data_IF_021102755088
#
_entry.id   IF_021102755088
#
_cell.length_a   1.000
_cell.length_b   1.000
_cell.length_c   1.000
_cell.angle_alpha   90.00
_cell.angle_beta   90.00
_cell.angle_gamma   90.00
#
_symmetry.space_group_name_H-M   'P 1'
#
loop_
_entity.id
_entity.type
_entity.pdbx_description
1 polymer ?
#
# COMPACT_ATOMS: atom_id res chain seq x y z
N UNK A 1 37.13 57.11 15.88
CA UNK A 1 35.57 57.29 16.75
C UNK A 1 34.83 56.51 15.60
N UNK A 2 35.07 54.97 15.85
CA UNK A 2 34.30 54.11 15.19
C UNK A 2 33.09 53.71 15.98
N UNK A 3 32.12 53.60 15.84
CA UNK A 3 31.00 53.19 16.51
C UNK A 3 30.50 51.90 16.32
N UNK A 4 30.71 51.35 17.02
CA UNK A 4 30.31 49.70 16.85
C UNK A 4 28.83 49.22 17.59
N UNK A 5 28.29 49.65 15.82
CA UNK A 5 26.93 48.91 16.00
C UNK A 5 26.78 47.15 16.69
N UNK A 6 26.00 47.31 18.08
CA UNK A 6 26.21 46.09 18.93
C UNK A 6 24.67 45.30 18.32
N UNK A 7 25.20 44.36 17.12
CA UNK A 7 23.68 43.52 16.74
C UNK A 7 22.95 42.85 18.26
N UNK A 8 21.80 43.60 17.73
CA UNK A 8 20.23 42.59 18.83
C UNK A 8 20.35 41.37 18.78
N UNK A 9 20.75 40.45 19.93
CA UNK A 9 20.52 39.33 20.31
C UNK A 9 18.95 38.53 20.16
N UNK A 10 18.53 38.35 19.03
CA UNK A 10 17.44 37.98 18.69
C UNK A 10 17.15 37.08 19.90
N UNK A 11 15.83 37.09 20.73
CA UNK A 11 15.37 36.72 21.97
C UNK A 11 15.35 35.76 21.66
N UNK A 12 15.73 34.30 23.02
CA UNK A 12 15.29 33.24 22.92
C UNK A 12 14.01 32.36 22.29
N UNK A 13 13.69 33.52 23.11
CA UNK A 13 11.53 32.98 22.50
C UNK A 13 11.55 33.04 21.28
N UNK A 14 11.88 33.80 20.66
CA UNK A 14 11.30 33.74 19.29
C UNK A 14 11.97 32.44 17.95
N UNK A 15 13.15 31.87 18.89
CA UNK A 15 14.01 30.85 18.37
C UNK A 15 12.80 29.65 18.20
N UNK A 16 12.12 29.45 19.59
CA UNK A 16 11.49 28.54 19.97
C UNK A 16 9.73 28.67 19.68
N UNK A 17 10.00 29.57 19.40
CA UNK A 17 8.21 30.05 18.55
C UNK A 17 8.41 29.17 17.62
N UNK A 18 9.55 29.83 16.53
CA UNK A 18 9.91 29.32 15.16
C UNK A 18 9.97 28.09 14.96
N UNK A 19 10.60 27.38 15.85
CA UNK A 19 11.07 25.83 15.66
C UNK A 19 9.68 25.35 16.11
N UNK A 20 8.84 25.83 17.12
CA UNK A 20 7.56 24.69 17.71
C UNK A 20 6.82 25.23 15.86
N UNK A 21 6.68 26.50 15.45
CA UNK A 21 5.63 26.44 13.90
C UNK A 21 6.19 25.73 12.99
N UNK A 22 7.39 25.67 12.93
CA UNK A 22 7.93 24.82 11.61
C UNK A 22 8.05 23.49 11.81
N UNK A 23 7.95 23.00 13.48
CA UNK A 23 7.48 21.59 13.97
C UNK A 23 6.21 21.49 13.86
N UNK A 24 5.22 21.98 14.08
CA UNK A 24 3.75 21.44 13.89
C UNK A 24 3.35 21.56 12.44
N UNK A 25 3.99 22.40 11.35
CA UNK A 25 3.72 22.51 9.93
C UNK A 25 4.16 21.17 9.64
N UNK A 26 5.14 20.55 10.00
CA UNK A 26 6.09 19.51 9.56
C UNK A 26 5.15 17.97 10.21
N UNK A 27 4.19 18.25 11.73
CA UNK A 27 3.54 17.25 11.82
C UNK A 27 2.08 17.24 11.35
N UNK A 28 1.41 18.42 10.72
CA UNK A 28 0.01 18.82 10.36
C UNK A 28 0.12 17.60 9.15
N UNK A 29 0.72 17.57 7.96
CA UNK A 29 -0.09 16.19 7.11
C UNK A 29 0.27 15.01 7.66
N UNK A 30 0.96 14.35 8.37
CA UNK A 30 1.04 13.49 9.12
C UNK A 30 -0.58 12.83 9.96
N UNK A 31 -0.77 14.08 10.31
CA UNK A 31 -1.96 13.69 11.21
C UNK A 31 -3.42 13.91 10.75
N UNK A 32 -3.00 14.75 9.10
CA UNK A 32 -4.10 14.73 8.52
C UNK A 32 -4.30 13.25 7.63
N UNK A 33 -3.27 13.01 6.90
CA UNK A 33 -3.20 11.20 6.80
C UNK A 33 -3.56 10.55 7.54
N UNK A 34 -3.48 10.57 8.51
CA UNK A 34 -3.95 9.60 9.92
C UNK A 34 -5.46 9.88 10.05
N UNK A 35 -6.43 11.09 9.75
CA UNK A 35 -7.51 11.35 9.57
C UNK A 35 -7.99 10.58 8.61
N UNK A 36 -7.50 11.29 7.33
CA UNK A 36 -8.09 10.43 5.99
C UNK A 36 -7.81 8.99 6.14
N UNK A 37 -6.86 7.76 6.97
CA UNK A 37 -7.07 6.63 6.90
C UNK A 37 -8.38 6.19 7.62
N UNK A 38 -8.08 7.03 8.88
CA UNK A 38 -9.22 6.42 9.62
C UNK A 38 -10.80 6.82 8.89
N UNK A 39 -11.00 7.80 8.12
CA UNK A 39 -12.25 8.03 7.51
C UNK A 39 -12.57 6.60 6.31
N UNK A 40 -11.01 6.80 5.65
CA UNK A 40 -11.38 5.35 4.69
C UNK A 40 -11.68 3.80 5.28
N UNK A 41 -11.02 3.52 6.59
CA UNK A 41 -11.45 2.50 7.45
C UNK A 41 -12.88 2.27 7.95
N UNK A 42 -13.26 3.51 8.23
CA UNK A 42 -14.78 4.21 8.52
C UNK A 42 -15.70 3.40 7.95
N UNK A 43 -15.64 4.36 6.10
CA UNK A 43 -16.10 4.17 5.04
C UNK A 43 -16.31 2.44 4.98
N UNK A 44 -14.62 1.63 4.78
CA UNK A 44 -14.79 0.26 4.74
C UNK A 44 -16.10 -0.15 4.84
N UNK A 45 -15.53 -0.21 6.60
CA UNK A 45 -16.39 -0.95 8.00
C UNK A 45 -17.92 -0.62 7.77
N UNK A 46 -18.28 0.63 7.08
CA UNK A 46 -19.83 0.63 6.98
C UNK A 46 -20.42 0.04 5.63
N UNK A 47 -19.33 0.01 4.53
CA UNK A 47 -19.89 -0.54 2.93
C UNK A 47 -19.07 -1.74 2.58
N UNK A 48 -18.37 -2.50 3.26
CA UNK A 48 -17.85 -3.55 2.30
C UNK A 48 -18.99 -4.88 1.94
N UNK A 49 -19.71 -4.58 2.54
CA UNK A 49 -21.30 -5.87 2.71
C UNK A 49 -22.12 -5.51 1.35
N UNK A 50 -22.06 -3.62 0.84
CA UNK A 50 -22.89 -3.46 -0.18
C UNK A 50 -22.27 -3.60 -1.39
N UNK A 51 -21.05 -4.49 -1.83
CA UNK A 51 -20.93 -4.75 -2.76
C UNK A 51 -21.06 -6.16 -3.34
N UNK A 52 -21.39 -6.29 -4.73
CA UNK A 52 -21.66 -7.26 -5.25
C UNK A 52 -20.39 -7.96 -5.73
N UNK A 53 -20.51 -9.38 -6.00
CA UNK A 53 -19.55 -10.50 -6.46
C UNK A 53 -19.24 -9.81 -7.84
N UNK A 54 -17.99 -9.87 -8.37
CA UNK A 54 -17.40 -9.48 -9.42
C UNK A 54 -17.60 -10.82 -9.95
N UNK A 55 -17.60 -10.96 -11.44
CA UNK A 55 -17.60 -12.05 -12.39
C UNK A 55 -16.16 -12.93 -12.18
N UNK A 56 -14.85 -12.42 -11.94
CA UNK A 56 -13.57 -13.18 -12.03
C UNK A 56 -13.50 -13.54 -10.55
N UNK A 57 -14.09 -13.08 -9.52
CA UNK A 57 -14.43 -13.40 -8.04
C UNK A 57 -13.50 -14.52 -7.86
N UNK A 58 -15.07 -15.80 -8.15
CA UNK A 58 -15.08 -17.55 -8.40
C UNK A 58 -13.84 -17.71 -8.77
N UNK A 59 -13.00 -17.51 -9.86
CA UNK A 59 -12.12 -18.29 -10.23
C UNK A 59 -10.94 -17.76 -9.55
N UNK A 60 -10.78 -16.16 -8.55
CA UNK A 60 -9.43 -16.12 -7.80
C UNK A 60 -9.69 -16.83 -6.76
N UNK A 61 -11.24 -17.17 -6.20
CA UNK A 61 -11.17 -18.09 -4.95
C UNK A 61 -10.86 -19.58 -5.06
N UNK A 62 -11.15 -19.86 -6.45
CA UNK A 62 -11.05 -21.03 -7.03
C UNK A 62 -9.46 -21.41 -7.10
N UNK A 63 -8.95 -20.54 -7.98
CA UNK A 63 -7.07 -20.23 -7.77
C UNK A 63 -6.67 -20.51 -6.84
N UNK A 64 -6.94 -19.34 -5.61
CA UNK A 64 -6.21 -19.24 -4.32
C UNK A 64 -6.06 -20.78 -3.83
N UNK A 65 -7.13 -21.22 -3.54
CA UNK A 65 -7.57 -22.78 -3.33
C UNK A 65 -6.43 -24.36 -3.75
N UNK A 66 -6.34 -23.97 -5.31
CA UNK A 66 -5.66 -24.43 -5.68
C UNK A 66 -4.17 -24.65 -5.95
N UNK A 67 -3.60 -23.30 -5.52
CA UNK A 67 -2.55 -22.83 -5.30
C UNK A 67 -2.31 -23.78 -4.00
N UNK A 68 -2.72 -23.62 -2.84
CA UNK A 68 -2.19 -23.67 -1.61
C UNK A 68 -2.71 -25.40 -1.53
N UNK A 69 -3.56 -26.22 -1.99
CA UNK A 69 -3.32 -27.78 -2.34
C UNK A 69 -2.23 -28.10 -3.61
N UNK A 70 -1.70 -27.32 -4.27
CA UNK A 70 -0.54 -27.34 -5.12
C UNK A 70 0.82 -27.26 -3.94
N UNK A 71 0.99 -26.60 -2.82
CA UNK A 71 1.99 -26.59 -2.11
C UNK A 71 2.16 -27.26 -1.09
N UNK A 72 0.63 -27.91 -0.30
CA UNK A 72 0.25 -28.61 0.48
C UNK A 72 0.75 -30.22 0.06
N UNK A 73 0.51 -29.86 -1.03
CA UNK A 73 0.63 -31.95 -1.79
C UNK A 73 1.74 -31.94 -2.05
N UNK A 74 2.59 -30.80 -1.60
CA UNK A 74 4.37 -31.40 -2.15
C UNK A 74 4.50 -30.96 -3.59
N UNK A 75 3.62 -30.18 -4.53
CA UNK A 75 3.63 -29.80 -5.97
C UNK A 75 3.34 -30.69 -6.56
N UNK A 76 2.30 -32.17 -6.01
CA UNK A 76 1.77 -33.06 -6.95
C UNK A 76 0.42 -32.49 -7.16
N UNK A 77 -0.32 -32.07 -7.22
CA UNK A 77 -1.84 -31.30 -7.30
C UNK A 77 -1.74 -30.61 -8.05
N UNK A 78 -2.29 -30.45 -9.65
CA UNK A 78 -1.50 -29.62 -10.74
C UNK A 78 -2.96 -28.89 -11.05
N UNK A 79 -3.67 -28.93 -10.49
CA UNK A 79 -4.93 -28.43 -10.66
C UNK A 79 -5.22 -27.03 -10.84
N UNK A 80 -4.50 -26.26 -10.41
CA UNK A 80 -3.94 -25.00 -10.70
C UNK A 80 -3.54 -24.42 -12.46
N UNK A 81 -2.55 -25.45 -12.79
CA UNK A 81 -2.08 -24.93 -13.76
C UNK A 81 -2.82 -25.78 -15.54
N UNK A 82 -4.21 -26.01 -14.74
CA UNK A 82 -5.09 -27.10 -16.20
C UNK A 82 -6.32 -26.32 -16.13
N UNK A 83 -7.39 -25.91 -15.18
CA UNK A 83 -8.33 -25.13 -15.04
C UNK A 83 -8.99 -24.02 -16.18
N UNK A 84 -8.17 -23.10 -15.96
CA UNK A 84 -7.77 -21.51 -16.50
C UNK A 84 -6.45 -21.09 -16.79
N UNK A 85 -6.77 -19.91 -17.75
CA UNK A 85 -5.29 -19.40 -17.33
C UNK A 85 -4.91 -18.30 -16.65
N UNK A 86 -5.56 -18.54 -15.72
CA UNK A 86 -5.34 -17.42 -14.36
C UNK A 86 -4.16 -17.79 -14.17
N UNK A 87 -3.19 -19.25 -14.02
CA UNK A 87 -2.26 -19.28 -13.54
C UNK A 87 -0.68 -18.50 -14.27
N UNK A 88 -1.46 -18.38 -15.22
CA UNK A 88 -0.19 -16.90 -16.13
C UNK A 88 -0.15 -16.02 -15.72
N UNK A 89 -1.01 -15.24 -14.92
CA UNK A 89 -1.25 -14.64 -13.62
C UNK A 89 -0.33 -14.85 -12.12
N UNK A 90 0.36 -13.86 -11.67
CA UNK A 90 0.92 -14.58 -10.42
C UNK A 90 0.00 -14.97 -9.53
N UNK A 91 -0.41 -15.71 -8.22
CA UNK A 91 -1.48 -16.06 -7.41
C UNK A 91 -1.05 -15.94 -6.18
N UNK A 92 -0.34 -14.89 -5.92
CA UNK A 92 0.53 -14.88 -4.67
C UNK A 92 -0.59 -14.19 -3.37
N UNK A 93 -1.49 -13.12 -4.34
CA UNK A 93 -2.91 -12.67 -3.00
C UNK A 93 -3.66 -13.68 -3.34
N UNK A 94 -4.29 -14.25 -3.68
CA UNK A 94 -5.27 -15.26 -3.69
C UNK A 94 -4.87 -16.40 -3.04
N UNK A 95 -3.45 -16.73 -2.90
CA UNK A 95 -3.56 -17.77 -1.86
C UNK A 95 -3.28 -17.06 -1.13
N UNK A 96 -2.81 -15.69 -0.19
CA UNK A 96 -2.98 -15.19 0.91
C UNK A 96 -4.33 -15.28 1.54
N UNK A 97 -5.21 -14.25 0.61
CA UNK A 97 -6.56 -14.42 0.91
C UNK A 97 -7.38 -15.70 0.83
N UNK A 98 -6.99 -16.87 0.19
CA UNK A 98 -7.54 -17.88 0.59
C UNK A 98 -7.59 -18.64 2.31
N UNK A 99 -6.25 -18.26 2.59
CA UNK A 99 -5.42 -18.64 4.27
C UNK A 99 -6.63 -18.02 5.33
N UNK A 100 -6.34 -16.80 4.50
CA UNK A 100 -7.25 -15.69 5.72
C UNK A 100 -8.60 -15.90 5.70
N UNK A 101 -9.03 -16.46 4.65
CA UNK A 101 -10.93 -16.67 4.30
C UNK A 101 -11.04 -18.22 5.62
N UNK A 102 -9.98 -18.49 5.47
CA UNK A 102 -10.36 -20.11 5.90
C UNK A 102 -10.15 -19.69 7.53
N UNK A 103 -10.28 -18.63 7.79
CA UNK A 103 -9.67 -18.69 9.51
C UNK A 103 -10.59 -17.18 10.00
N UNK A 104 -11.33 -17.14 8.63
CA UNK A 104 -12.71 -15.56 8.98
C UNK A 104 -13.84 -16.40 9.40
N UNK A 105 -14.67 -15.90 10.31
CA UNK A 105 -15.96 -15.93 10.37
C UNK A 105 -16.91 -15.39 9.29
N UNK A 106 -16.47 -14.62 8.37
CA UNK A 106 -16.87 -14.09 7.39
C UNK A 106 -17.02 -14.97 5.99
N UNK A 107 -18.34 -14.50 5.58
CA UNK A 107 -18.02 -15.44 3.88
C UNK A 107 -17.39 -14.95 3.53
N UNK A 108 -16.77 -15.97 2.47
CA UNK A 108 -15.26 -16.06 1.52
C UNK A 108 -15.39 -14.62 0.65
N UNK A 109 -16.58 -14.20 0.42
CA UNK A 109 -16.72 -12.43 -0.22
C UNK A 109 -16.38 -11.80 0.43
N UNK A 110 -16.95 -11.55 1.64
CA UNK A 110 -16.98 -10.37 2.51
C UNK A 110 -15.24 -10.13 2.71
N UNK A 111 -15.02 -11.39 3.23
CA UNK A 111 -13.32 -11.49 3.70
C UNK A 111 -12.55 -11.13 2.54
N UNK A 112 -12.74 -11.55 1.31
CA UNK A 112 -11.92 -10.76 0.47
C UNK A 112 -11.99 -9.55 0.39
N UNK A 113 -13.31 -8.78 0.16
CA UNK A 113 -13.50 -7.48 0.31
C UNK A 113 -12.97 -6.57 1.45
N UNK A 114 -12.86 -7.42 2.55
CA UNK A 114 -12.38 -6.69 3.59
C UNK A 114 -10.47 -6.66 3.39
N UNK A 115 -10.31 -7.59 2.93
CA UNK A 115 -8.78 -8.12 2.80
C UNK A 115 -8.38 -7.05 1.63
N UNK A 116 -9.44 -6.69 0.57
CA UNK A 116 -9.04 -6.07 -0.96
C UNK A 116 -8.89 -4.26 -0.25
N UNK A 117 -9.79 -4.19 0.18
CA UNK A 117 -9.77 -2.56 0.50
C UNK A 117 -8.35 -2.05 2.14
N UNK A 118 -8.25 -3.29 2.86
CA UNK A 118 -7.25 -3.17 3.64
C UNK A 118 -5.95 -3.23 2.79
N UNK A 119 -5.80 -3.81 1.63
CA UNK A 119 -4.46 -3.59 0.43
C UNK A 119 -4.92 -2.53 -0.11
N UNK A 120 -6.12 -1.81 -0.19
CA UNK A 120 -6.31 -0.29 -0.32
C UNK A 120 -5.69 0.90 0.08
N UNK A 121 -5.81 1.02 1.63
CA UNK A 121 -5.37 1.73 2.21
C UNK A 121 -3.72 1.64 2.41
N UNK A 122 -3.27 0.47 2.46
CA UNK A 122 -1.64 0.21 2.29
C UNK A 122 -1.15 1.36 0.99
N UNK A 123 -1.77 0.96 -0.05
CA UNK A 123 -1.58 1.63 -1.27
C UNK A 123 -1.41 3.33 -1.19
N UNK A 124 -2.54 3.40 0.02
CA UNK A 124 -2.59 4.99 0.12
C UNK A 124 -1.69 5.90 0.88
N UNK A 125 -1.22 4.64 2.06
CA UNK A 125 0.36 4.91 2.39
C UNK A 125 1.21 4.77 1.58
N UNK A 126 1.59 4.18 0.95
CA UNK A 126 2.81 3.87 -0.05
C UNK A 126 2.88 4.92 -1.10
N UNK A 127 1.40 5.63 -1.62
CA UNK A 127 1.59 7.30 -2.51
C UNK A 127 2.16 8.19 -1.63
N UNK A 128 1.43 8.26 -0.46
CA UNK A 128 1.73 9.04 0.48
C UNK A 128 3.62 9.43 0.66
N UNK A 129 3.71 7.57 1.21
CA UNK A 129 5.04 8.20 1.07
C UNK A 129 5.97 8.07 -0.05
N UNK A 130 5.67 7.67 -1.12
CA UNK A 130 6.49 8.00 -2.63
C UNK A 130 6.59 9.53 -2.84
N UNK A 131 5.43 10.60 -3.02
CA UNK A 131 5.20 12.04 -3.09
C UNK A 131 5.96 12.24 -1.95
N UNK A 132 6.30 12.09 -0.49
CA UNK A 132 6.68 13.12 0.38
C UNK A 132 8.15 12.78 -0.36
N UNK A 133 8.75 11.32 -0.58
CA UNK A 133 9.79 11.24 -1.03
C UNK A 133 10.28 12.52 -2.63
N UNK A 134 9.65 12.18 -3.42
CA UNK A 134 9.63 13.19 -4.49
C UNK A 134 9.49 14.22 -4.02
N UNK A 135 9.27 14.79 -3.46
CA UNK A 135 8.43 16.58 -3.22
C UNK A 135 8.45 16.48 -1.75
N UNK A 136 7.57 16.80 -0.89
CA UNK A 136 7.30 17.17 0.32
C UNK A 136 6.77 16.59 1.01
N UNK A 137 6.05 16.58 2.49
CA UNK A 137 4.97 15.82 3.23
C UNK A 137 3.31 16.39 2.66
N UNK A 138 3.15 17.44 2.37
CA UNK A 138 2.36 18.18 1.76
C UNK A 138 2.19 17.45 0.06
N UNK A 139 2.89 17.45 -0.47
CA UNK A 139 2.93 16.80 -1.82
C UNK A 139 2.19 15.46 -1.42
N UNK A 140 3.04 14.67 -0.67
CA UNK A 140 2.27 13.38 -0.32
C UNK A 140 1.26 12.94 0.33
N UNK A 141 0.64 14.19 1.33
CA UNK A 141 -0.98 14.44 1.22
C UNK A 141 -1.83 14.63 0.54
N UNK A 142 -1.49 15.46 -0.29
CA UNK A 142 -1.79 15.59 -1.47
C UNK A 142 -2.27 14.48 -2.53
N UNK A 143 -0.92 13.56 -2.60
CA UNK A 143 -1.40 12.18 -4.10
C UNK A 143 -2.12 11.47 -2.64
N UNK A 144 -1.77 11.55 -1.85
CA UNK A 144 -3.09 10.53 -0.65
C UNK A 144 -4.64 10.72 -0.95
N UNK A 145 -4.75 11.84 -0.90
CA UNK A 145 -6.16 12.59 -1.11
C UNK A 145 -6.43 12.32 -2.05
N UNK A 146 -5.92 12.79 -3.42
CA UNK A 146 -6.73 12.84 -4.63
C UNK A 146 -7.11 10.84 -4.82
N UNK A 147 -5.53 9.83 -4.44
CA UNK A 147 -6.24 8.82 -4.77
C UNK A 147 -7.76 8.04 -4.10
N UNK A 148 -7.72 8.75 -2.76
CA UNK A 148 -9.04 8.59 -2.08
C UNK A 148 -10.55 8.69 -2.79
N UNK A 149 -10.00 10.05 -3.42
CA UNK A 149 -10.95 10.79 -3.74
C UNK A 149 -11.30 10.19 -5.55
N UNK A 150 -10.52 9.40 -5.95
CA UNK A 150 -10.67 8.78 -7.23
C UNK A 150 -11.79 7.67 -7.47
N UNK A 151 -13.04 7.62 -7.55
CA UNK A 151 -14.20 6.53 -7.42
C UNK A 151 -13.68 5.21 -8.10
N UNK A 152 -12.95 5.46 -9.27
CA UNK A 152 -12.31 3.80 -9.79
C UNK A 152 -11.72 3.44 -8.35
N UNK A 153 -10.43 4.01 -8.03
CA UNK A 153 -9.57 3.94 -6.89
C UNK A 153 -10.40 3.09 -5.52
N UNK A 154 -11.11 3.71 -5.07
CA UNK A 154 -12.14 3.42 -3.86
C UNK A 154 -13.08 2.36 -4.52
N UNK A 155 -13.97 2.17 -5.54
CA UNK A 155 -14.78 1.04 -5.52
C UNK A 155 -13.89 -0.51 -5.91
N UNK A 156 -13.28 -0.48 -6.97
CA UNK A 156 -12.14 -1.50 -6.98
C UNK A 156 -11.12 -2.13 -5.93
N UNK A 157 -11.09 -0.98 -4.58
CA UNK A 157 -10.72 -1.25 -3.90
C UNK A 157 -11.57 -2.50 -2.91
N UNK A 158 -12.86 -2.33 -3.21
CA UNK A 158 -13.54 -3.78 -2.61
C UNK A 158 -13.37 -5.13 -3.64
N UNK A 159 -13.50 -5.16 -4.71
CA UNK A 159 -13.78 -6.22 -5.90
C UNK A 159 -12.64 -6.27 -6.43
N UNK A 160 -11.86 -5.36 -6.85
CA UNK A 160 -10.87 -5.60 -7.90
C UNK A 160 -9.36 -6.79 -7.12
N UNK A 161 -9.08 -8.30 -6.90
CA UNK A 161 -8.52 -8.71 -6.59
C UNK A 161 -7.13 -9.06 -7.00
N UNK A 162 -7.10 -8.15 -8.15
CA UNK A 162 -6.24 -8.27 -9.27
C UNK A 162 -5.46 -7.08 -9.64
N UNK A 163 -6.01 -6.06 -10.14
CA UNK A 163 -5.28 -4.45 -10.25
C UNK A 163 -5.26 -3.50 -9.09
N UNK A 164 -5.45 -4.11 -7.57
CA UNK A 164 -5.86 -3.45 -6.82
C UNK A 164 -4.32 -3.27 -6.31
N UNK A 165 -4.44 -4.71 -5.31
CA UNK A 165 -3.32 -5.43 -4.95
C UNK A 165 -2.19 -5.23 -5.59
N UNK A 166 -2.47 -5.89 -7.15
CA UNK A 166 -0.84 -5.41 -8.50
C UNK A 166 0.03 -3.64 -8.31
N UNK A 167 -1.55 -2.56 -8.30
CA UNK A 167 -1.04 -1.32 -7.73
C UNK A 167 -0.30 -0.75 -6.59
N UNK A 168 -0.86 -1.28 -5.89
CA UNK A 168 -0.44 -1.11 -4.34
C UNK A 168 1.04 -1.81 -4.57
N UNK A 169 1.24 -3.05 -5.13
CA UNK A 169 2.71 -3.26 -4.68
C UNK A 169 3.46 -2.89 -6.10
N UNK A 170 3.34 -2.15 -6.73
CA UNK A 170 3.87 -1.30 -7.86
C UNK A 170 4.79 -0.15 -7.13
N UNK A 171 3.66 0.28 -6.26
CA UNK A 171 3.78 2.02 -6.02
C UNK A 171 4.68 1.64 -4.66
N UNK A 172 4.82 0.54 -3.88
CA UNK A 172 5.66 0.05 -2.67
C UNK A 172 7.13 -0.11 -3.55
N UNK A 173 6.76 -1.12 -4.61
CA UNK A 173 8.22 -1.35 -5.45
C UNK A 173 8.81 -0.34 -5.82
N UNK A 174 8.06 0.82 -6.63
CA UNK A 174 8.87 2.17 -6.58
C UNK A 174 9.78 3.00 -5.55
N UNK A 175 8.65 3.28 -4.25
CA UNK A 175 8.95 3.75 -3.23
C UNK A 175 10.50 2.98 -2.79
N UNK A 176 10.23 1.75 -2.22
CA UNK A 176 11.24 1.19 -2.06
C UNK A 176 12.55 0.84 -2.97
N UNK A 177 12.46 0.73 -4.13
CA UNK A 177 13.54 1.07 -4.92
C UNK A 177 14.33 2.08 -4.73
N UNK A 178 13.76 3.48 -4.69
CA UNK A 178 14.14 4.54 -4.42
C UNK A 178 14.92 4.86 -3.05
N UNK A 179 14.67 4.01 -2.37
CA UNK A 179 14.67 3.78 -0.81
C UNK A 179 15.93 3.18 -1.11
N UNK A 180 16.33 1.99 -1.74
CA UNK A 180 17.59 1.60 -1.88
C UNK A 180 18.72 2.28 -2.85
N UNK A 181 18.42 2.82 -3.62
CA UNK A 181 19.40 3.54 -4.35
C UNK A 181 19.85 5.09 -4.01
N UNK A 182 18.99 5.33 -3.18
CA UNK A 182 19.54 6.95 -2.02
C UNK A 182 20.51 6.02 -1.07
N UNK A 183 20.46 5.11 -0.80
CA UNK A 183 21.34 4.03 0.17
C UNK A 183 22.79 3.72 -0.16
N UNK A 184 22.85 3.71 -1.22
CA UNK A 184 23.71 3.04 -2.29
C UNK A 184 25.27 3.77 -2.12
N UNK A 185 26.75 3.56 -1.59
CA UNK A 185 27.18 2.37 -1.76
C UNK A 185 26.88 1.52 -0.80
N UNK A 186 26.24 1.73 0.29
CA UNK A 186 26.07 1.03 1.79
C UNK A 186 24.71 0.73 2.24
N UNK A 187 23.98 0.12 1.04
CA UNK A 187 22.83 0.02 1.92
C UNK A 187 22.58 -1.23 2.90
N UNK A 188 21.50 -0.90 3.74
CA UNK A 188 21.14 -1.95 5.16
C UNK A 188 20.47 -2.86 4.44
N UNK A 189 20.60 -4.28 5.10
CA UNK A 189 19.93 -5.06 5.03
C UNK A 189 18.48 -4.96 4.99
N UNK A 190 17.61 -3.95 5.89
CA UNK A 190 16.79 -3.91 5.69
C UNK A 190 16.05 -3.23 4.31
N UNK A 191 16.98 -2.30 4.01
CA UNK A 191 16.52 -1.62 2.64
C UNK A 191 16.44 -2.49 1.35
N UNK A 192 17.37 -3.55 1.54
CA UNK A 192 17.46 -4.34 0.30
C UNK A 192 16.15 -5.61 0.28
N UNK A 193 16.05 -5.80 2.04
CA UNK A 193 14.87 -6.76 1.86
C UNK A 193 13.81 -6.31 1.40
N UNK A 194 12.88 -4.74 2.35
CA UNK A 194 12.33 -4.22 1.85
C UNK A 194 11.81 -3.85 0.51
N UNK A 195 13.00 -3.71 -0.54
CA UNK A 195 12.81 -3.78 -1.96
C UNK A 195 12.76 -4.94 -3.01
N UNK A 196 13.40 -5.79 -2.49
CA UNK A 196 13.10 -7.51 -2.55
C UNK A 196 11.88 -7.93 -2.55
N UNK A 197 10.80 -8.06 -1.14
CA UNK A 197 9.89 -8.32 -0.71
C UNK A 197 8.75 -7.11 -1.76
N UNK A 198 9.07 -5.97 -1.87
CA UNK A 198 7.54 -5.54 -2.61
C UNK A 198 8.01 -5.89 -3.96
N UNK A 199 8.68 -5.81 -4.82
CA UNK A 199 9.38 -6.81 -5.99
C UNK A 199 8.46 -7.93 -6.22
N UNK A 200 8.85 -8.42 -5.57
CA UNK A 200 9.11 -10.07 -5.37
C UNK A 200 7.31 -10.44 -4.98
N UNK A 201 6.83 -9.63 -4.29
CA UNK A 201 5.03 -9.85 -3.94
C UNK A 201 4.17 -8.75 -5.35
N UNK A 202 4.76 -7.74 -6.10
CA UNK A 202 4.41 -7.44 -7.21
C UNK A 202 4.04 -8.31 -8.03
N UNK A 203 5.73 -8.85 -8.47
CA UNK A 203 5.80 -10.00 -9.73
C UNK A 203 4.65 -11.14 -8.95
N UNK A 204 4.54 -12.01 -7.87
CA UNK A 204 3.90 -12.51 -7.36
C UNK A 204 1.88 -12.57 -7.51
N UNK A 205 1.80 -11.17 -7.93
CA UNK A 205 0.42 -11.10 -8.22
C UNK A 205 0.34 -10.36 -9.56
N UNK A 206 1.43 -10.24 -9.85
CA UNK A 206 0.89 -10.04 -11.55
C UNK A 206 2.55 -9.85 -12.78
N UNK A 207 3.19 -10.82 -13.38
CA UNK A 207 3.78 -10.87 -14.37
C UNK A 207 4.58 -9.49 -14.80
N UNK A 208 3.56 -8.88 -15.16
CA UNK A 208 3.27 -7.07 -15.55
C UNK A 208 4.56 -6.13 -14.37
N UNK A 209 4.65 -6.17 -14.08
CA UNK A 209 5.51 -5.70 -12.76
C UNK A 209 6.84 -5.96 -13.01
N UNK A 210 7.30 -6.16 -13.92
CA UNK A 210 8.36 -6.23 -15.01
C UNK A 210 8.65 -5.30 -15.89
N UNK A 211 7.45 -4.29 -16.34
CA UNK A 211 7.61 -3.40 -17.22
C UNK A 211 7.38 -2.23 -15.95
#
# INVERSE_FOLDING_TARGET
MCEVETRESSSPRLSVRLLRTMRDEQATPGRLLGLLSLLYILAVALTYGDYGVNPDEPHHIANGKALIDWYRSGFQVRTTFTWTNIWMYGGAYDAIVHVIAGWSPLSVYKTRHICNALVGLIGISGVYCLGRTLGSRWTGLLAAVFLVLTPRYYGHSFFNHKDIPFAVGYVWSVYTTIRFLEALPRPTVRSMLACAVAIGLTLGIRVGGLI
#
